data_IF_423746017336
#
_entry.id   IF_423746017336
#
_cell.length_a   1.000
_cell.length_b   1.000
_cell.length_c   1.000
_cell.angle_alpha   90.00
_cell.angle_beta   90.00
_cell.angle_gamma   90.00
#
_symmetry.space_group_name_H-M   'P 1'
#
loop_
_entity.id
_entity.type
_entity.pdbx_description
1 polymer ?
#
# COMPACT_ATOMS: atom_id res chain seq x y z
N UNK A 1 -2.57 8.15 20.88
CA UNK A 1 -1.99 6.89 19.57
C UNK A 1 -1.27 5.31 20.02
N UNK A 2 -1.79 4.36 20.00
CA UNK A 2 -1.28 3.23 20.25
C UNK A 2 0.33 2.83 19.81
N UNK A 3 1.33 2.34 20.96
CA UNK A 3 2.16 1.88 20.30
C UNK A 3 2.11 0.54 19.85
N UNK A 4 3.18 0.40 19.06
CA UNK A 4 3.32 -0.94 17.82
C UNK A 4 4.16 -1.92 19.28
N UNK A 5 3.84 -3.17 19.29
CA UNK A 5 4.09 -4.10 20.02
C UNK A 5 5.53 -4.83 19.43
N UNK A 6 5.50 -4.01 17.93
CA UNK A 6 6.33 -4.82 17.40
C UNK A 6 7.91 -4.24 17.00
N UNK A 7 9.07 -5.15 17.28
CA UNK A 7 10.38 -4.69 17.04
C UNK A 7 10.45 -3.49 15.56
N UNK A 8 11.67 -3.02 15.55
CA UNK A 8 11.51 -2.59 13.87
C UNK A 8 11.74 -3.44 13.08
N UNK A 9 12.53 -4.19 13.39
CA UNK A 9 12.73 -5.54 12.31
C UNK A 9 11.72 -6.35 12.30
N UNK A 10 10.72 -6.24 12.87
CA UNK A 10 9.25 -7.15 12.94
C UNK A 10 8.65 -6.45 11.83
N UNK A 11 8.64 -4.82 12.25
CA UNK A 11 7.51 -3.92 11.73
C UNK A 11 8.09 -3.90 10.22
N UNK A 12 9.66 -4.38 9.37
CA UNK A 12 9.95 -3.91 8.24
C UNK A 12 9.41 -5.04 7.58
N UNK A 13 9.56 -6.42 8.19
CA UNK A 13 9.41 -7.68 7.85
C UNK A 13 7.96 -7.69 7.62
N UNK A 14 6.87 -7.28 8.39
CA UNK A 14 5.53 -6.75 7.99
C UNK A 14 5.45 -6.26 6.84
N UNK A 15 6.07 -4.97 6.67
CA UNK A 15 5.73 -3.99 5.77
C UNK A 15 6.25 -4.48 4.39
N UNK A 16 7.42 -5.61 4.63
CA UNK A 16 7.81 -6.04 3.06
C UNK A 16 6.85 -6.83 3.01
N UNK A 17 5.98 -7.75 4.03
CA UNK A 17 4.83 -8.84 3.23
C UNK A 17 3.88 -8.35 2.33
N UNK A 18 3.37 -7.08 3.29
CA UNK A 18 1.72 -5.94 2.59
C UNK A 18 2.61 -5.64 1.64
N UNK A 19 4.07 -5.09 1.43
CA UNK A 19 4.46 -4.43 -0.06
C UNK A 19 4.51 -5.69 -1.43
N UNK A 20 4.59 -7.14 -1.21
CA UNK A 20 4.35 -7.94 -2.13
C UNK A 20 3.10 -8.16 -2.30
N UNK A 21 2.16 -8.56 -1.33
CA UNK A 21 0.90 -8.91 -1.82
C UNK A 21 0.05 -7.51 -2.19
N UNK A 22 0.25 -6.41 -2.23
CA UNK A 22 0.32 -5.03 -2.86
C UNK A 22 0.55 -5.29 -4.19
N UNK A 23 1.33 -5.44 -4.71
CA UNK A 23 2.52 -5.51 -5.90
C UNK A 23 1.87 -6.95 -6.20
N UNK A 24 1.36 -7.88 -5.60
CA UNK A 24 0.80 -9.09 -6.51
C UNK A 24 -0.68 -8.85 -6.77
N UNK A 25 -1.16 -8.11 -6.07
CA UNK A 25 -2.62 -7.32 -6.64
C UNK A 25 -2.87 -6.78 -7.39
N UNK A 26 -1.88 -6.00 -7.24
CA UNK A 26 -1.54 -4.84 -8.64
C UNK A 26 -1.55 -5.54 -10.22
N UNK A 27 -0.68 -6.82 -9.88
CA UNK A 27 -0.33 -7.47 -10.92
C UNK A 27 -1.58 -8.40 -11.61
N UNK A 28 -2.38 -8.50 -10.79
CA UNK A 28 -3.79 -9.20 -11.05
C UNK A 28 -4.48 -8.58 -11.71
N UNK A 29 -4.61 -6.78 -11.83
CA UNK A 29 -5.60 -6.29 -11.74
C UNK A 29 -5.20 -6.13 -13.36
N UNK A 30 -3.74 -5.91 -13.36
CA UNK A 30 -3.36 -5.91 -14.54
C UNK A 30 -3.79 -6.76 -15.90
N UNK A 31 -3.25 -8.14 -15.19
CA UNK A 31 -3.75 -9.24 -15.71
C UNK A 31 -5.26 -9.03 -16.49
N UNK A 32 -6.19 -8.79 -15.58
CA UNK A 32 -7.45 -8.94 -15.73
C UNK A 32 -7.95 -8.17 -16.69
N UNK A 33 -7.04 -6.75 -16.75
CA UNK A 33 -7.72 -5.41 -17.16
C UNK A 33 -6.99 -4.61 -18.66
N UNK A 34 -5.76 -5.59 -18.16
CA UNK A 34 -4.74 -4.98 -19.16
C UNK A 34 -4.15 -3.63 -19.05
N UNK A 35 -4.74 -2.85 -18.01
CA UNK A 35 -4.51 -1.52 -18.23
C UNK A 35 -2.92 -1.18 -17.73
N UNK A 36 -2.79 0.02 -17.79
CA UNK A 36 -1.65 0.53 -18.20
C UNK A 36 -0.64 0.91 -16.67
N UNK A 37 0.18 1.28 -16.70
CA UNK A 37 1.29 1.02 -15.27
C UNK A 37 0.54 2.49 -14.80
N UNK A 38 -0.21 3.76 -15.73
CA UNK A 38 -0.11 4.61 -14.61
C UNK A 38 -1.63 4.43 -14.40
N UNK A 39 -2.23 3.34 -14.71
CA UNK A 39 -3.89 2.79 -14.06
C UNK A 39 -3.28 2.70 -12.61
N UNK A 40 -2.31 1.81 -12.52
CA UNK A 40 -1.62 1.19 -11.09
C UNK A 40 -1.42 2.24 -10.41
N UNK A 41 -0.35 3.75 -10.62
CA UNK A 41 0.04 4.64 -9.79
C UNK A 41 -1.09 5.29 -9.42
N UNK A 42 -2.35 5.69 -10.38
CA UNK A 42 -3.09 6.69 -9.76
C UNK A 42 -3.91 5.48 -8.81
N UNK A 43 -4.18 4.34 -8.92
CA UNK A 43 -4.92 4.01 -7.40
C UNK A 43 -3.97 3.77 -6.31
N UNK A 44 -2.61 3.29 -6.66
CA UNK A 44 -1.87 3.98 -5.46
C UNK A 44 -1.44 4.61 -5.28
N UNK A 45 -1.54 6.17 -5.48
CA UNK A 45 -2.00 6.95 -5.13
C UNK A 45 -3.23 7.24 -4.29
N UNK A 46 -4.11 6.99 -4.99
CA UNK A 46 -5.18 7.33 -4.15
C UNK A 46 -5.43 6.31 -2.74
N UNK A 47 -4.68 5.28 -2.50
CA UNK A 47 -4.74 4.62 -1.40
C UNK A 47 -3.62 5.53 -0.73
N UNK A 48 -2.67 6.04 -1.15
CA UNK A 48 -1.43 6.88 -0.50
C UNK A 48 -2.32 8.48 0.25
N UNK A 49 -3.32 8.59 -0.78
CA UNK A 49 -3.92 10.28 -0.53
C UNK A 49 -5.14 9.61 1.00
N UNK A 50 -5.98 8.44 0.80
CA UNK A 50 -6.05 8.20 1.90
C UNK A 50 -5.58 8.13 3.17
N UNK A 51 -4.57 8.01 3.50
CA UNK A 51 -3.80 7.60 4.51
C UNK A 51 -3.18 9.32 4.76
N UNK A 52 -3.04 10.16 4.07
CA UNK A 52 -2.31 11.42 3.87
C UNK A 52 -3.67 12.01 4.85
N UNK A 53 -4.62 12.18 4.25
CA UNK A 53 -5.62 12.57 4.73
C UNK A 53 -6.28 12.00 6.32
N UNK A 54 -5.98 11.45 6.51
CA UNK A 54 -5.78 10.57 7.71
C UNK A 54 -5.45 11.72 8.98
N UNK A 55 -4.03 11.91 8.81
CA UNK A 55 -2.89 12.74 9.35
C UNK A 55 -2.99 14.03 9.35
N UNK A 56 -3.87 14.75 8.37
CA UNK A 56 -4.10 16.07 8.26
C UNK A 56 -5.26 16.41 8.29
N UNK A 57 -6.15 15.33 9.59
CA UNK A 57 -7.02 15.50 10.07
C UNK A 57 -7.16 15.72 11.61
N UNK A 58 -6.11 16.50 12.18
CA UNK A 58 -5.93 17.13 13.44
C UNK A 58 -6.36 18.54 13.60
#
# INVERSE_FOLDING_TARGET
MPESNYSESELNQICEDAFVNVKEACMRLQEKTKCSNQVVIEMLRNVADFYLSQESDL
#
